data_IF_024531525130
#
_entry.id   IF_024531525130
#
_cell.length_a   1.000
_cell.length_b   1.000
_cell.length_c   1.000
_cell.angle_alpha   90.00
_cell.angle_beta   90.00
_cell.angle_gamma   90.00
#
_symmetry.space_group_name_H-M   'P 1'
#
loop_
_entity.id
_entity.type
_entity.pdbx_description
1 polymer ?
#
# COMPACT_ATOMS: atom_id res chain seq x y z
N UNK A 1 -3.49 -15.63 6.18
CA UNK A 1 -4.11 -14.04 5.68
C UNK A 1 -2.72 -13.49 5.53
N UNK A 2 -2.80 -12.60 4.40
CA UNK A 2 -1.08 -11.73 4.92
C UNK A 2 -1.47 -10.35 5.44
N UNK A 3 -0.67 -9.95 5.82
CA UNK A 3 -0.39 -8.31 6.46
C UNK A 3 -0.39 -7.71 5.29
N UNK A 4 -0.91 -6.55 4.97
CA UNK A 4 -0.65 -5.33 3.94
C UNK A 4 0.09 -4.48 4.40
N UNK A 5 0.96 -3.55 3.52
CA UNK A 5 0.94 -2.10 3.55
C UNK A 5 0.22 -1.63 2.46
N UNK A 6 -0.77 -1.01 2.89
CA UNK A 6 -1.43 0.15 1.39
C UNK A 6 -0.86 1.19 1.59
N UNK A 7 -0.34 1.65 0.32
CA UNK A 7 -0.14 3.27 -0.05
C UNK A 7 -1.35 3.28 -1.07
N UNK A 8 -2.06 4.86 -0.19
CA UNK A 8 -3.02 5.47 -0.62
C UNK A 8 -2.71 6.28 -2.07
N UNK A 9 -3.45 6.06 -2.79
CA UNK A 9 -3.64 7.42 -3.98
C UNK A 9 -3.79 8.94 -3.49
N UNK A 10 -2.89 9.71 -4.06
CA UNK A 10 -3.15 10.99 -3.68
C UNK A 10 -4.22 11.89 -3.51
N UNK A 11 -4.99 11.60 -4.91
CA UNK A 11 -6.23 12.27 -4.99
C UNK A 11 -7.65 11.89 -4.25
N UNK A 12 -7.19 11.04 -3.18
CA UNK A 12 -8.20 10.39 -2.17
C UNK A 12 -7.66 9.52 -1.03
N UNK A 13 -7.05 10.67 -0.67
CA UNK A 13 -6.18 10.11 0.53
C UNK A 13 -7.02 10.02 1.60
N UNK A 14 -8.06 10.27 1.77
CA UNK A 14 -9.25 10.60 3.09
C UNK A 14 -10.04 9.30 2.76
N UNK A 15 -10.76 8.82 1.96
CA UNK A 15 -11.59 7.34 1.60
C UNK A 15 -10.43 6.37 1.84
N UNK A 16 -8.90 5.99 1.84
CA UNK A 16 -8.32 5.19 2.00
C UNK A 16 -8.19 5.05 4.08
N UNK A 17 -8.02 6.34 4.50
CA UNK A 17 -8.17 6.35 6.10
C UNK A 17 -9.44 6.23 6.23
N UNK A 18 -10.79 6.09 5.81
CA UNK A 18 -11.72 6.32 6.48
C UNK A 18 -12.10 4.75 6.79
N UNK A 19 -11.63 3.89 5.08
CA UNK A 19 -11.49 2.33 5.01
C UNK A 19 -11.12 1.77 5.85
N UNK A 20 -9.30 2.46 6.28
CA UNK A 20 -8.73 1.43 7.20
C UNK A 20 -9.42 1.99 8.48
N UNK A 21 -10.13 2.86 9.15
CA UNK A 21 -10.46 3.35 10.50
C UNK A 21 -11.45 2.46 10.97
N UNK A 22 -12.52 1.83 9.35
CA UNK A 22 -13.99 1.12 9.15
C UNK A 22 -12.86 -0.59 9.73
N UNK A 23 -11.80 -0.81 9.17
CA UNK A 23 -11.48 -2.08 9.40
C UNK A 23 -10.87 -2.12 11.25
N UNK A 24 -10.20 -1.40 11.90
CA UNK A 24 -10.10 -1.11 12.76
C UNK A 24 -11.12 -1.40 13.61
N UNK A 25 -12.53 -0.49 13.41
CA UNK A 25 -13.44 -0.53 14.28
C UNK A 25 -14.04 -2.11 13.73
N UNK A 26 -14.28 -2.76 12.61
CA UNK A 26 -14.58 -3.93 12.40
C UNK A 26 -13.83 -5.19 14.03
N UNK A 27 -12.81 -4.42 14.30
CA UNK A 27 -11.59 -5.65 14.96
C UNK A 27 -11.07 -6.38 14.03
N UNK A 28 -10.24 -5.67 13.02
CA UNK A 28 -9.26 -6.07 12.23
C UNK A 28 -7.78 -5.42 14.01
N UNK A 29 -7.26 -7.14 13.78
CA UNK A 29 -6.21 -6.48 14.66
C UNK A 29 -5.03 -5.81 14.22
N UNK A 30 -3.93 -4.96 15.35
CA UNK A 30 -3.29 -4.24 14.91
C UNK A 30 -2.05 -4.53 14.13
N UNK A 31 -1.77 -3.79 13.11
CA UNK A 31 -0.27 -4.47 12.07
C UNK A 31 -1.11 -5.28 10.97
N UNK A 32 -1.97 -5.43 11.11
CA UNK A 32 -2.49 -6.51 9.48
C UNK A 32 -2.80 -5.51 8.69
N UNK A 33 -3.34 -4.70 8.58
CA UNK A 33 -3.36 -3.56 7.28
C UNK A 33 -2.44 -2.22 7.89
N UNK A 34 -1.83 -1.76 7.30
CA UNK A 34 -0.65 -0.02 7.67
C UNK A 34 -1.02 0.65 6.84
N UNK A 35 -2.15 1.40 6.35
CA UNK A 35 -1.94 2.82 5.35
C UNK A 35 -0.80 3.73 5.85
N UNK A 36 -0.24 3.65 4.42
CA UNK A 36 1.19 4.77 4.44
C UNK A 36 0.41 6.15 2.99
N UNK A 37 0.80 7.40 3.69
CA UNK A 37 0.49 8.24 2.63
C UNK A 37 1.84 8.44 2.18
N UNK A 38 2.30 8.82 0.10
CA UNK A 38 3.81 9.05 0.02
C UNK A 38 3.22 9.14 -1.30
N UNK A 39 4.30 10.18 -2.07
CA UNK A 39 4.50 10.27 -3.34
C UNK A 39 4.78 8.31 -4.11
N UNK A 40 4.52 8.17 -5.03
CA UNK A 40 5.33 7.33 -6.32
C UNK A 40 6.70 7.16 -5.77
N UNK A 41 7.20 8.05 -6.15
CA UNK A 41 8.85 7.71 -6.07
C UNK A 41 9.58 7.90 -5.08
N UNK A 42 8.57 8.34 -3.74
CA UNK A 42 9.09 8.16 -2.25
C UNK A 42 8.17 6.96 -1.43
N UNK A 43 7.61 6.88 -0.80
CA UNK A 43 6.56 5.38 -0.20
C UNK A 43 6.21 4.47 -1.38
N UNK A 44 6.39 4.37 -2.37
CA UNK A 44 6.16 3.70 -3.85
C UNK A 44 7.23 2.97 -3.77
N UNK A 45 8.49 3.83 -4.52
CA UNK A 45 9.65 2.94 -4.37
C UNK A 45 10.09 2.44 -3.61
N UNK A 46 10.03 2.73 -1.98
CA UNK A 46 10.42 2.16 -0.67
C UNK A 46 9.56 0.84 -0.79
N UNK A 47 8.49 0.58 -1.21
CA UNK A 47 7.68 -0.70 -1.11
C UNK A 47 8.03 -1.58 -2.18
N UNK A 48 8.70 -1.41 -3.52
CA UNK A 48 8.95 -1.99 -4.11
C UNK A 48 10.48 -2.51 -4.13
N UNK A 49 11.53 -1.78 -3.60
CA UNK A 49 12.58 -1.76 -2.96
C UNK A 49 12.52 -3.12 -2.00
N UNK A 50 11.93 -3.02 -0.97
CA UNK A 50 11.05 -4.24 -0.06
C UNK A 50 10.96 -5.41 -0.24
N UNK A 51 10.42 -5.08 -2.20
CA UNK A 51 10.21 -6.53 -2.80
C UNK A 51 11.60 -7.04 -3.31
N UNK A 52 12.15 -6.27 -3.58
CA UNK A 52 14.05 -6.53 -4.17
C UNK A 52 14.63 -7.39 -2.92
N UNK A 53 14.23 -6.62 -1.61
CA UNK A 53 14.93 -7.24 -0.53
C UNK A 53 14.26 -8.41 0.23
N UNK A 54 13.28 -9.10 -0.66
CA UNK A 54 12.79 -9.93 -0.20
C UNK A 54 11.49 -9.86 1.12
N UNK A 55 11.58 -8.22 1.70
CA UNK A 55 10.44 -8.18 2.76
C UNK A 55 9.37 -7.77 2.46
N UNK A 56 8.99 -8.08 0.92
CA UNK A 56 7.82 -7.73 0.32
C UNK A 56 7.26 -8.74 -0.27
N UNK A 57 6.42 -9.72 -0.38
CA UNK A 57 6.50 -11.37 -1.05
C UNK A 57 5.87 -10.80 -2.33
N UNK A 58 4.80 -9.64 -2.39
CA UNK A 58 3.63 -9.41 -3.20
C UNK A 58 3.24 -8.13 -3.36
N UNK A 59 3.45 -7.25 -4.53
CA UNK A 59 2.68 -5.92 -5.09
C UNK A 59 1.16 -6.49 -5.54
N UNK A 60 0.31 -5.75 -5.43
CA UNK A 60 -0.47 -5.60 -6.10
C UNK A 60 -1.08 -3.97 -6.45
N UNK A 61 -0.71 -3.73 -7.79
CA UNK A 61 -0.68 -2.36 -8.35
C UNK A 61 -2.07 -2.29 -9.26
N UNK A 62 -2.68 -1.14 -9.47
CA UNK A 62 -3.70 -0.39 -9.82
C UNK A 62 -3.12 0.82 -10.46
N UNK A 63 -2.77 1.05 -11.68
CA UNK A 63 -2.26 2.41 -12.13
C UNK A 63 -2.17 2.56 -13.59
N UNK A 64 -1.31 3.74 -13.95
CA UNK A 64 -0.80 3.44 -15.54
C UNK A 64 -0.09 2.12 -15.72
N UNK A 65 -0.39 1.49 -16.99
CA UNK A 65 0.20 1.00 -17.71
C UNK A 65 1.75 1.04 -17.78
N UNK A 66 2.26 2.30 -17.90
CA UNK A 66 4.18 2.87 -17.95
C UNK A 66 4.50 2.70 -16.45
N UNK A 67 3.86 3.09 -15.06
CA UNK A 67 4.03 2.45 -13.99
C UNK A 67 4.03 1.21 -13.92
N UNK A 68 2.98 0.09 -14.05
CA UNK A 68 2.85 -1.16 -13.88
C UNK A 68 3.79 -2.07 -14.53
N UNK A 69 4.53 -1.35 -15.53
CA UNK A 69 5.69 -1.78 -16.65
C UNK A 69 7.05 -2.07 -16.03
N UNK A 70 6.93 -0.79 -15.04
CA UNK A 70 8.07 -0.50 -14.20
C UNK A 70 8.02 -1.10 -12.55
N UNK A 71 7.23 -1.81 -12.27
CA UNK A 71 7.12 -2.47 -10.84
C UNK A 71 7.01 -4.20 -11.28
N UNK A 72 6.83 -4.41 -12.38
CA UNK A 72 7.18 -5.60 -12.52
C UNK A 72 6.31 -5.91 -14.58
#
# INVERSE_FOLDING_TARGET
GNTVVWKSPKDAPLLSFALARIMHQAGLPDGVVNLVHGTGSGAGQHLIDAVDEGRVNKVSFTGSTGVGKMIG
#
